data_IF_253474701921
#
_entry.id   IF_253474701921
#
_cell.length_a   1.000
_cell.length_b   1.000
_cell.length_c   1.000
_cell.angle_alpha   90.00
_cell.angle_beta   90.00
_cell.angle_gamma   90.00
#
_symmetry.space_group_name_H-M   'P 1'
#
loop_
_entity.id
_entity.type
_entity.pdbx_description
1 polymer ?
#
# COMPACT_ATOMS: atom_id res chain seq x y z
N UNK A 1 -12.66 -5.85 -35.76
CA UNK A 1 -11.69 -7.02 -36.32
C UNK A 1 -11.09 -7.77 -34.85
N UNK A 2 -11.39 -8.88 -34.18
CA UNK A 2 -11.09 -9.37 -33.35
C UNK A 2 -9.81 -10.41 -33.99
N UNK A 3 -8.58 -10.59 -32.69
CA UNK A 3 -7.28 -10.56 -32.73
C UNK A 3 -7.38 -12.12 -32.33
N UNK A 4 -7.26 -13.06 -32.44
CA UNK A 4 -6.97 -14.35 -31.57
C UNK A 4 -5.73 -14.54 -31.34
N UNK A 5 -5.20 -14.88 -30.44
CA UNK A 5 -3.62 -15.65 -30.02
C UNK A 5 -3.99 -17.00 -29.39
N UNK A 6 -3.30 -17.60 -29.61
CA UNK A 6 -2.80 -19.37 -29.37
C UNK A 6 -1.80 -18.77 -28.00
N UNK A 7 -2.56 -19.31 -27.00
CA UNK A 7 -1.47 -19.41 -25.50
C UNK A 7 -0.80 -20.76 -25.84
N UNK A 8 0.67 -20.83 -25.31
CA UNK A 8 1.17 -21.99 -25.46
C UNK A 8 1.06 -22.06 -23.78
N UNK A 9 0.48 -23.07 -23.09
CA UNK A 9 0.76 -23.16 -21.93
C UNK A 9 2.10 -23.25 -21.45
N UNK A 10 2.43 -23.04 -20.21
CA UNK A 10 3.64 -23.46 -19.55
C UNK A 10 4.48 -25.00 -19.02
N UNK A 11 5.28 -25.42 -19.35
CA UNK A 11 5.58 -26.70 -18.91
C UNK A 11 5.76 -26.49 -17.58
N UNK A 12 4.91 -27.33 -16.90
CA UNK A 12 4.36 -27.31 -15.35
C UNK A 12 5.47 -28.79 -15.02
N UNK A 13 6.38 -29.46 -15.46
CA UNK A 13 6.85 -30.65 -14.60
C UNK A 13 8.10 -30.26 -13.94
N UNK A 14 8.04 -30.60 -13.25
CA UNK A 14 9.91 -30.34 -12.19
C UNK A 14 11.01 -29.82 -12.79
N UNK A 15 11.47 -30.18 -14.29
CA UNK A 15 12.20 -29.74 -14.85
C UNK A 15 12.22 -28.63 -15.66
N UNK A 16 10.83 -28.05 -15.39
CA UNK A 16 10.45 -26.49 -15.72
C UNK A 16 10.09 -25.55 -14.46
N UNK A 17 10.35 -26.00 -13.52
CA UNK A 17 10.07 -25.35 -12.30
C UNK A 17 11.54 -24.96 -11.92
N UNK A 18 11.27 -23.27 -11.36
CA UNK A 18 12.16 -22.19 -11.02
C UNK A 18 12.53 -22.86 -9.53
N UNK A 19 12.94 -21.75 -8.71
CA UNK A 19 13.32 -21.51 -7.46
C UNK A 19 12.28 -21.71 -6.55
N UNK A 20 11.93 -22.54 -5.73
CA UNK A 20 10.75 -21.99 -4.51
C UNK A 20 11.18 -20.76 -4.01
N UNK A 21 10.19 -20.06 -3.89
CA UNK A 21 10.95 -19.15 -2.88
C UNK A 21 9.68 -18.71 -1.91
N UNK A 22 10.21 -18.52 -0.49
CA UNK A 22 9.01 -18.36 0.14
C UNK A 22 9.24 -17.19 1.19
N UNK A 23 8.47 -16.26 1.36
CA UNK A 23 8.32 -15.05 1.88
C UNK A 23 7.99 -15.35 4.03
N UNK A 24 8.05 -15.38 4.84
CA UNK A 24 7.60 -15.02 6.06
C UNK A 24 7.01 -13.47 6.20
N UNK A 25 5.68 -13.84 6.20
CA UNK A 25 4.95 -12.21 6.18
C UNK A 25 3.87 -11.82 7.28
N UNK A 26 4.48 -11.74 8.38
CA UNK A 26 3.19 -11.51 9.50
C UNK A 26 2.26 -10.50 9.30
N UNK A 27 1.21 -11.18 9.25
CA UNK A 27 -0.06 -10.31 9.89
C UNK A 27 -0.90 -10.32 10.92
N UNK A 28 -1.44 -8.76 11.20
CA UNK A 28 -2.23 -8.75 12.01
C UNK A 28 -3.95 -9.82 12.26
N UNK A 29 -3.96 -10.10 13.07
CA UNK A 29 -5.63 -10.40 13.24
C UNK A 29 -6.30 -8.67 13.57
N UNK A 30 -7.48 -8.74 12.31
CA UNK A 30 -8.13 -7.16 12.20
C UNK A 30 -7.06 -6.71 11.14
N UNK A 31 -7.15 -5.23 10.84
CA UNK A 31 -7.02 -4.17 10.44
C UNK A 31 -5.24 -4.02 10.79
N UNK A 32 -4.33 -3.58 9.85
CA UNK A 32 -2.95 -3.59 10.10
C UNK A 32 -2.85 -2.29 11.20
N UNK A 33 -1.65 -2.30 12.32
CA UNK A 33 -1.86 -1.03 13.03
C UNK A 33 -1.52 0.34 12.44
N UNK A 34 -2.43 1.34 12.32
CA UNK A 34 -2.16 2.46 11.96
C UNK A 34 -2.60 3.97 13.29
N UNK A 35 -1.43 3.81 13.89
CA UNK A 35 -1.86 4.57 15.03
C UNK A 35 -1.01 5.78 15.26
N UNK A 36 -1.16 6.57 16.28
CA UNK A 36 0.10 7.53 16.81
C UNK A 36 -0.04 7.34 18.18
N UNK A 37 0.82 6.56 18.83
CA UNK A 37 1.17 6.83 20.24
C UNK A 37 2.25 7.92 20.68
N UNK A 38 1.98 8.57 21.68
CA UNK A 38 2.85 9.75 22.31
C UNK A 38 3.47 8.97 23.69
N UNK A 39 4.76 9.01 23.64
CA UNK A 39 5.62 8.12 25.10
C UNK A 39 6.61 9.58 25.83
N UNK A 40 6.69 9.43 26.93
CA UNK A 40 7.88 10.03 27.57
C UNK A 40 9.21 9.32 27.77
N UNK A 41 9.81 9.55 26.86
CA UNK A 41 11.56 9.15 27.39
C UNK A 41 11.98 10.43 27.93
N UNK A 42 12.71 10.29 29.08
CA UNK A 42 13.29 10.93 29.71
C UNK A 42 13.10 12.81 29.70
N UNK A 43 11.69 12.75 30.21
CA UNK A 43 11.29 14.02 30.45
C UNK A 43 10.80 14.70 28.60
N UNK A 44 11.49 13.82 27.60
CA UNK A 44 10.97 14.30 26.09
C UNK A 44 9.84 13.58 25.91
N UNK A 45 8.92 14.07 25.13
CA UNK A 45 7.51 13.64 24.47
C UNK A 45 8.02 13.28 22.81
N UNK A 46 7.88 11.44 22.84
CA UNK A 46 8.29 11.21 21.51
C UNK A 46 6.78 11.21 20.53
N UNK A 47 6.18 11.31 19.81
CA UNK A 47 5.45 11.05 18.51
C UNK A 47 5.83 9.45 17.94
N UNK A 48 5.60 8.44 17.83
CA UNK A 48 5.36 6.99 17.03
C UNK A 48 4.46 7.03 16.46
N UNK A 49 4.75 6.59 15.08
CA UNK A 49 2.91 6.24 14.07
C UNK A 49 3.87 5.05 14.00
N UNK A 50 2.91 3.50 14.49
CA UNK A 50 2.56 2.34 14.41
C UNK A 50 1.98 2.31 13.01
N UNK A 51 2.92 1.31 11.80
CA UNK A 51 2.58 1.33 10.67
C UNK A 51 2.64 -0.42 10.16
N UNK A 52 2.10 -1.57 10.81
CA UNK A 52 2.66 -3.04 10.41
C UNK A 52 1.65 -3.60 10.35
N UNK A 53 1.57 -4.94 9.83
CA UNK A 53 0.86 -6.54 9.80
C UNK A 53 -0.30 -6.50 8.73
N UNK A 54 0.40 -5.68 7.24
CA UNK A 54 -0.48 -5.07 6.65
C UNK A 54 -1.13 -6.74 5.58
N UNK A 55 -0.93 -8.08 5.87
CA UNK A 55 -1.24 -9.12 4.72
C UNK A 55 -0.88 -8.14 3.65
N UNK A 56 -1.51 -9.02 2.61
CA UNK A 56 -2.22 -8.59 1.33
C UNK A 56 -1.07 -8.17 0.09
N UNK A 57 0.24 -9.10 0.97
CA UNK A 57 1.54 -9.07 -0.22
C UNK A 57 2.42 -7.71 0.39
N UNK A 58 1.99 -7.14 1.20
CA UNK A 58 2.24 -5.96 1.99
C UNK A 58 2.18 -4.58 0.88
N UNK A 59 1.73 -5.00 -0.28
CA UNK A 59 1.90 -4.14 -1.61
C UNK A 59 0.18 -3.84 -1.45
N UNK A 60 -0.68 -4.27 -0.94
CA UNK A 60 -2.51 -4.16 -1.39
C UNK A 60 -2.54 -2.70 -0.97
N UNK A 61 -2.43 -2.22 0.27
CA UNK A 61 -2.78 -1.27 0.98
C UNK A 61 -1.32 -0.20 0.97
N UNK A 62 -0.54 -0.46 0.70
CA UNK A 62 0.67 0.42 1.25
C UNK A 62 0.76 2.24 0.79
N UNK A 63 0.37 2.23 -0.33
CA UNK A 63 0.87 3.45 -0.51
C UNK A 63 -0.29 4.78 0.14
N UNK A 64 -1.52 4.17 -0.03
CA UNK A 64 -2.39 4.91 1.07
C UNK A 64 -2.48 4.77 2.51
N UNK A 65 -2.20 3.78 2.89
CA UNK A 65 -2.27 3.44 4.27
C UNK A 65 -0.89 4.50 4.84
N UNK A 66 0.33 4.19 4.15
CA UNK A 66 1.19 5.01 4.85
C UNK A 66 1.09 6.65 4.54
N UNK A 67 0.53 6.83 3.60
CA UNK A 67 0.12 8.54 3.03
C UNK A 67 -1.08 9.14 4.48
N UNK A 68 -2.07 8.58 4.56
CA UNK A 68 -2.80 8.55 6.06
C UNK A 68 -2.32 8.37 7.26
N UNK A 69 -1.25 7.63 7.51
CA UNK A 69 0.08 7.59 8.54
C UNK A 69 0.50 8.61 8.78
N UNK A 70 1.20 9.48 7.75
CA UNK A 70 2.07 10.30 7.74
C UNK A 70 1.48 11.80 7.78
N UNK A 71 0.01 11.71 7.14
CA UNK A 71 -0.97 12.89 7.90
C UNK A 71 -1.49 13.04 9.12
N UNK A 72 -1.63 11.80 10.00
CA UNK A 72 -1.72 11.71 11.29
C UNK A 72 -0.95 12.61 12.26
N UNK A 73 0.48 11.48 11.60
CA UNK A 73 2.33 12.35 12.19
C UNK A 73 2.32 13.58 11.96
N UNK A 74 2.23 14.31 11.20
CA UNK A 74 2.37 15.57 10.53
C UNK A 74 1.50 16.49 11.90
N UNK A 75 0.20 16.07 11.64
CA UNK A 75 -0.64 16.95 12.26
C UNK A 75 -0.59 16.65 13.77
N UNK A 76 0.30 15.18 14.83
CA UNK A 76 0.86 15.56 15.51
C UNK A 76 1.90 16.44 15.92
N UNK A 77 2.44 16.60 15.29
CA UNK A 77 3.76 17.19 15.45
C UNK A 77 3.44 18.71 15.41
N UNK A 78 2.75 18.98 14.66
CA UNK A 78 2.11 20.47 14.65
C UNK A 78 1.57 21.15 16.07
N UNK A 79 0.77 20.12 16.28
CA UNK A 79 -0.38 20.42 17.73
C UNK A 79 0.83 20.03 18.78
N UNK A 80 2.12 19.73 18.39
CA UNK A 80 3.04 19.93 19.93
C UNK A 80 3.62 21.22 19.79
N UNK A 81 4.02 21.55 18.32
CA UNK A 81 4.87 22.60 18.07
C UNK A 81 3.70 24.07 18.20
N UNK A 82 2.79 23.59 18.42
CA UNK A 82 1.79 25.05 18.10
C UNK A 82 2.04 26.08 16.74
N UNK A 83 2.31 25.74 15.81
CA UNK A 83 2.17 25.82 14.53
C UNK A 83 1.83 24.89 13.50
N UNK A 84 1.17 25.87 12.54
CA UNK A 84 0.48 25.00 11.16
C UNK A 84 1.00 25.08 10.06
N UNK A 85 2.97 25.19 10.18
CA UNK A 85 3.82 25.73 9.10
C UNK A 85 5.11 24.89 9.31
N UNK A 86 4.75 23.60 8.60
CA UNK A 86 5.84 22.62 8.70
C UNK A 86 7.10 22.85 7.48
N UNK A 87 6.59 23.59 6.18
CA UNK A 87 7.81 23.32 5.38
C UNK A 87 8.87 23.91 5.63
N UNK A 88 9.60 23.56 5.88
CA UNK A 88 11.38 23.81 5.73
C UNK A 88 11.67 23.68 6.93
N UNK A 89 11.29 22.68 8.22
CA UNK A 89 11.46 22.36 9.69
C UNK A 89 11.90 21.35 9.33
N UNK A 90 13.00 21.44 10.05
CA UNK A 90 14.27 20.46 9.52
C UNK A 90 13.72 19.74 11.25
N UNK A 91 12.84 18.66 11.20
CA UNK A 91 12.23 17.79 12.49
C UNK A 91 12.96 16.47 11.89
N UNK A 92 13.78 15.94 12.85
CA UNK A 92 14.28 14.58 13.08
C UNK A 92 13.37 13.77 13.08
N UNK A 93 13.50 12.74 11.81
CA UNK A 93 12.46 11.18 12.05
C UNK A 93 12.76 10.15 11.52
N UNK A 94 12.80 9.51 12.67
CA UNK A 94 13.34 8.04 12.06
C UNK A 94 12.37 6.99 11.69
N UNK A 95 12.48 6.59 10.43
CA UNK A 95 11.76 5.22 10.16
C UNK A 95 12.00 4.16 10.56
N UNK A 96 11.94 2.93 10.92
CA UNK A 96 12.38 1.90 11.32
C UNK A 96 11.79 0.46 10.13
N UNK A 97 12.67 0.13 9.48
CA UNK A 97 12.20 -0.63 8.31
C UNK A 97 12.29 -0.23 7.47
N UNK A 98 12.99 -1.05 6.42
CA UNK A 98 13.26 -0.40 4.80
C UNK A 98 12.37 -1.67 3.28
N UNK A 99 11.63 -1.93 4.18
CA UNK A 99 10.17 -2.62 3.19
C UNK A 99 9.74 -1.50 2.48
N UNK A 100 8.58 -1.68 1.53
CA UNK A 100 8.00 -1.17 0.61
C UNK A 100 7.10 -0.41 1.91
N UNK A 101 6.76 -0.39 3.29
CA UNK A 101 5.79 0.47 3.57
C UNK A 101 7.22 1.49 4.51
N UNK A 102 7.93 1.12 4.57
CA UNK A 102 9.13 2.18 5.28
C UNK A 102 9.70 3.41 4.10
N UNK A 103 9.55 2.42 2.98
CA UNK A 103 9.92 3.54 1.50
C UNK A 103 9.42 4.52 1.34
N UNK A 104 7.80 3.91 1.09
CA UNK A 104 6.56 4.93 1.06
C UNK A 104 6.21 5.63 2.03
N UNK A 105 6.57 5.74 3.71
CA UNK A 105 6.63 6.75 4.34
C UNK A 105 7.27 7.51 4.01
N UNK A 106 9.08 7.07 3.61
CA UNK A 106 9.80 7.97 3.48
C UNK A 106 9.69 8.89 2.20
N UNK A 107 9.04 8.56 1.33
CA UNK A 107 8.81 9.02 -0.03
C UNK A 107 7.67 10.10 0.35
N UNK A 108 7.03 9.66 0.99
CA UNK A 108 5.60 10.75 0.97
C UNK A 108 6.05 11.66 2.10
N UNK A 109 6.73 11.53 3.00
CA UNK A 109 7.51 12.63 3.75
C UNK A 109 8.20 13.70 3.04
N UNK A 110 9.19 12.87 2.58
CA UNK A 110 9.83 14.06 1.36
C UNK A 110 9.30 15.07 0.45
N UNK A 111 8.22 14.25 -0.05
CA UNK A 111 6.97 15.20 -0.96
C UNK A 111 6.34 16.03 -0.31
N UNK A 112 6.19 16.11 1.15
CA UNK A 112 6.08 17.12 2.01
C UNK A 112 6.09 17.81 2.76
N UNK A 113 7.95 17.52 1.97
CA UNK A 113 9.05 19.10 2.10
C UNK A 113 9.58 18.40 3.60
N UNK A 114 9.42 17.35 4.22
CA UNK A 114 10.56 17.47 5.35
C UNK A 114 12.05 16.57 4.78
N UNK A 115 12.71 17.01 4.92
CA UNK A 115 14.50 16.79 4.55
C UNK A 115 15.21 16.00 5.58
N UNK A 116 14.92 15.65 7.09
CA UNK A 116 15.48 15.26 8.00
C UNK A 116 15.20 13.44 8.22
N UNK A 117 14.77 13.07 7.52
CA UNK A 117 14.50 11.37 7.38
C UNK A 117 15.65 10.35 8.01
N UNK A 118 16.12 9.78 8.94
CA UNK A 118 16.45 8.52 8.61
C UNK A 118 15.91 7.13 8.66
N UNK A 119 16.26 6.11 7.45
CA UNK A 119 15.57 4.76 7.34
C UNK A 119 16.45 3.66 7.93
N UNK A 120 16.71 3.06 9.36
CA UNK A 120 16.84 2.22 9.77
C UNK A 120 16.27 1.19 9.81
N UNK A 121 17.43 0.15 9.03
CA UNK A 121 16.80 -1.05 9.08
C UNK A 121 17.83 -2.10 8.69
N UNK A 122 17.69 -4.02 9.62
CA UNK A 122 18.39 -4.89 9.84
C UNK A 122 19.07 -4.99 8.25
N UNK A 123 18.27 -5.13 7.20
CA UNK A 123 18.89 -4.96 5.38
C UNK A 123 18.11 -4.06 4.64
N UNK A 124 18.67 -3.47 3.32
CA UNK A 124 17.84 -2.98 2.63
C UNK A 124 17.10 -3.74 1.11
N UNK A 125 18.29 -4.87 1.47
CA UNK A 125 18.22 -6.28 0.39
C UNK A 125 17.69 -7.38 1.10
N UNK A 126 17.18 -8.23 -0.07
CA UNK A 126 16.61 -9.67 0.08
C UNK A 126 15.27 -9.43 1.12
N UNK A 127 14.64 -8.31 1.54
CA UNK A 127 13.74 -8.06 2.09
C UNK A 127 12.27 -9.23 1.87
N UNK A 128 11.62 -9.30 2.86
CA UNK A 128 10.01 -9.88 2.06
C UNK A 128 9.11 -8.91 1.12
N UNK A 129 9.54 -7.51 1.38
CA UNK A 129 9.37 -6.45 -0.43
C UNK A 129 9.88 -7.28 -1.56
N UNK A 130 11.18 -7.82 -1.78
CA UNK A 130 11.26 -7.83 -3.00
C UNK A 130 11.10 -9.17 -3.60
N UNK A 131 10.75 -10.26 -2.39
CA UNK A 131 10.13 -11.73 -2.63
C UNK A 131 8.58 -11.45 -2.58
N UNK A 132 8.19 -10.09 -2.76
CA UNK A 132 6.21 -10.12 -3.01
C UNK A 132 5.53 -10.78 -4.16
N UNK A 133 4.39 -11.46 -3.87
CA UNK A 133 4.26 -12.01 -5.47
C UNK A 133 3.33 -10.72 -6.07
N UNK A 134 3.35 -9.15 -5.26
CA UNK A 134 2.70 -8.35 -5.57
C UNK A 134 1.03 -7.94 -6.26
N UNK A 135 0.24 -9.21 -5.82
CA UNK A 135 -0.89 -9.14 -5.99
C UNK A 135 -1.59 -8.24 -5.22
N UNK A 136 -2.16 -7.58 -5.84
CA UNK A 136 -3.33 -6.45 -5.24
C UNK A 136 -4.46 -7.51 -5.38
N UNK A 137 -4.52 -7.70 -3.68
CA UNK A 137 -5.68 -9.25 -2.99
C UNK A 137 -6.43 -8.69 -1.72
N UNK A 138 -7.39 -7.75 -2.56
CA UNK A 138 -8.50 -6.74 -1.00
C UNK A 138 -8.85 -7.92 0.17
N UNK A 139 -9.06 -9.08 -0.82
CA UNK A 139 -9.62 -10.58 0.06
C UNK A 139 -8.56 -10.88 1.16
N UNK A 140 -7.03 -10.39 1.50
CA UNK A 140 -6.34 -11.19 1.93
C UNK A 140 -6.63 -10.81 3.37
N UNK A 141 -7.49 -9.86 3.46
CA UNK A 141 -7.45 -9.43 5.25
C UNK A 141 -8.35 -9.67 5.69
N UNK A 142 -8.27 -10.46 6.81
CA UNK A 142 -9.20 -11.36 7.81
C UNK A 142 -9.50 -10.01 8.72
N UNK A 143 -11.25 -9.22 8.80
CA UNK A 143 -11.55 -8.28 9.44
C UNK A 143 -12.71 -8.79 9.43
N UNK A 144 -13.24 -9.04 11.20
CA UNK A 144 -14.23 -9.18 11.67
C UNK A 144 -15.15 -7.66 11.96
N UNK A 145 -14.66 -6.69 11.58
CA UNK A 145 -15.63 -5.36 11.98
C UNK A 145 -15.81 -4.45 11.16
N UNK A 146 -17.35 -4.18 10.31
CA UNK A 146 -17.60 -3.70 8.92
C UNK A 146 -16.92 -2.10 9.21
N UNK A 147 -16.85 -1.06 10.43
CA UNK A 147 -16.31 -0.22 10.22
C UNK A 147 -14.69 -0.05 9.86
N UNK A 148 -13.77 -1.14 10.23
CA UNK A 148 -12.41 -1.57 10.38
C UNK A 148 -12.26 -1.58 8.28
N UNK A 149 -13.32 -2.87 8.09
CA UNK A 149 -13.64 -3.42 6.72
C UNK A 149 -13.69 -2.06 5.25
N UNK A 150 -14.72 -1.21 5.86
CA UNK A 150 -14.82 -0.06 5.25
C UNK A 150 -13.27 0.84 5.17
N UNK A 151 -12.71 1.11 6.01
CA UNK A 151 -11.59 2.12 6.19
C UNK A 151 -10.46 1.07 5.02
N UNK A 152 -10.33 0.23 5.56
CA UNK A 152 -9.22 -1.16 4.74
C UNK A 152 -9.89 -0.79 2.83
N UNK A 153 -11.12 -1.55 2.82
CA UNK A 153 -11.56 -0.86 1.50
C UNK A 153 -11.20 0.29 0.55
N UNK A 154 -11.56 1.57 1.56
CA UNK A 154 -11.29 3.14 0.78
C UNK A 154 -9.39 2.56 0.37
N UNK A 155 -8.87 2.38 1.40
CA UNK A 155 -7.32 2.26 1.25
C UNK A 155 -6.64 1.45 0.09
N UNK A 156 -7.66 0.05 -0.04
CA UNK A 156 -7.63 -0.40 -0.97
C UNK A 156 -7.68 -0.36 -2.45
N UNK A 157 -8.66 0.82 -2.23
CA UNK A 157 -9.39 1.49 -3.68
C UNK A 157 -8.16 2.73 -3.84
N UNK A 158 -8.24 3.31 -2.75
CA UNK A 158 -7.04 4.82 -3.34
C UNK A 158 -5.65 3.90 -3.10
N UNK A 159 -4.97 3.02 -3.09
CA UNK A 159 -4.03 2.36 -3.45
C UNK A 159 -4.46 1.77 -4.62
N UNK A 160 -5.17 0.99 -5.14
CA UNK A 160 -5.42 0.55 -7.14
C UNK A 160 -5.21 1.50 -7.90
N UNK A 161 -6.01 3.34 -7.17
CA UNK A 161 -6.16 4.49 -8.27
C UNK A 161 -4.76 4.54 -8.04
N UNK A 162 -4.01 5.06 -6.99
CA UNK A 162 -2.71 5.24 -7.35
C UNK A 162 -1.26 4.33 -8.51
N UNK A 163 -1.64 3.12 -8.24
CA UNK A 163 -0.86 2.33 -9.22
C UNK A 163 -1.47 1.94 -10.63
N UNK A 164 -2.76 2.40 -10.62
CA UNK A 164 -3.70 3.22 -12.59
C UNK A 164 -3.25 4.03 -12.37
N UNK A 165 -2.82 4.72 -11.94
CA UNK A 165 -2.10 5.94 -12.39
C UNK A 165 -0.77 6.03 -12.98
N UNK A 166 0.20 5.59 -12.19
CA UNK A 166 1.49 5.05 -12.57
C UNK A 166 1.50 4.25 -14.36
N UNK A 167 0.68 3.34 -14.14
CA UNK A 167 0.09 2.52 -15.31
C UNK A 167 -0.56 3.22 -16.79
N UNK A 168 -0.93 4.20 -16.25
CA UNK A 168 -1.38 5.06 -17.46
C UNK A 168 -0.27 6.11 -17.65
N UNK A 169 0.61 5.97 -17.21
CA UNK A 169 1.49 7.39 -17.23
C UNK A 169 0.96 8.99 -16.63
N UNK A 170 0.18 8.96 -15.74
CA UNK A 170 -1.05 10.08 -14.80
C UNK A 170 -0.25 10.34 -14.01
N UNK A 171 0.89 9.51 -13.01
CA UNK A 171 2.25 9.72 -12.14
C UNK A 171 2.93 10.54 -12.16
N UNK A 172 3.12 11.93 -11.76
CA UNK A 172 4.38 12.57 -12.29
C UNK A 172 5.56 12.28 -10.92
N UNK A 173 5.56 11.08 -10.55
CA UNK A 173 6.82 10.72 -9.59
C UNK A 173 7.15 9.27 -9.95
N UNK A 174 6.64 8.35 -10.38
CA UNK A 174 6.74 6.77 -11.10
C UNK A 174 6.43 6.97 -12.54
N UNK A 175 7.08 7.26 -13.48
CA UNK A 175 6.87 6.77 -15.11
C UNK A 175 6.62 5.69 -15.22
N UNK A 176 5.87 5.93 -16.41
CA UNK A 176 4.69 4.16 -17.10
C UNK A 176 6.23 3.54 -17.02
N UNK A 177 7.13 3.29 -17.41
CA UNK A 177 8.22 2.78 -17.39
C UNK A 177 8.68 1.68 -16.79
N UNK A 178 8.49 2.03 -15.55
CA UNK A 178 8.37 1.11 -13.74
C UNK A 178 7.02 0.48 -13.63
N UNK A 179 6.05 0.20 -15.21
CA UNK A 179 4.66 -0.59 -14.90
C UNK A 179 5.31 -1.58 -16.16
N UNK A 180 5.10 -2.92 -15.61
CA UNK A 180 4.63 -3.93 -17.06
C UNK A 180 3.40 -4.30 -16.87
N UNK A 181 2.59 -4.57 -18.16
CA UNK A 181 1.39 -5.42 -18.66
C UNK A 181 2.10 -6.85 -18.20
N UNK A 182 0.97 -7.86 -17.20
CA UNK A 182 1.66 -9.27 -17.08
C UNK A 182 0.50 -9.84 -17.31
N UNK A 183 0.33 -10.39 -18.36
CA UNK A 183 -0.99 -11.55 -18.58
C UNK A 183 -0.98 -12.59 -17.04
N UNK A 184 -2.21 -12.58 -16.23
CA UNK A 184 -2.43 -13.30 -15.64
C UNK A 184 -3.01 -14.46 -16.30
N UNK A 185 -3.12 -15.64 -15.71
CA UNK A 185 -4.01 -17.23 -16.11
C UNK A 185 -4.91 -17.27 -14.68
N UNK A 186 -5.61 -17.10 -14.71
CA UNK A 186 -6.70 -17.42 -13.23
C UNK A 186 -7.64 -17.94 -13.83
N UNK A 187 -8.40 -18.82 -12.83
CA UNK A 187 -9.64 -19.49 -12.81
C UNK A 187 -10.99 -18.37 -13.34
N UNK A 188 -12.09 -19.51 -14.25
CA UNK A 188 -13.22 -18.44 -14.62
C UNK A 188 -13.74 -18.05 -13.18
N UNK A 189 -13.92 -18.70 -12.29
CA UNK A 189 -14.21 -18.32 -11.38
C UNK A 189 -13.24 -16.57 -10.74
N UNK A 190 -12.33 -16.54 -10.82
CA UNK A 190 -11.68 -15.72 -10.38
C UNK A 190 -11.74 -14.00 -11.32
N UNK A 191 -11.94 -14.58 -12.39
CA UNK A 191 -12.09 -13.25 -13.57
C UNK A 191 -13.70 -13.05 -13.50
N UNK A 192 -14.81 -13.90 -13.14
CA UNK A 192 -15.73 -12.95 -12.67
C UNK A 192 -16.43 -12.56 -11.75
N UNK A 193 -15.09 -12.65 -10.39
CA UNK A 193 -14.92 -11.49 -9.69
C UNK A 193 -14.20 -10.41 -9.82
N UNK A 194 -13.51 -10.48 -10.44
CA UNK A 194 -12.25 -9.64 -10.55
C UNK A 194 -12.78 -8.61 -11.68
N UNK A 195 -13.93 -9.38 -12.47
CA UNK A 195 -14.60 -8.07 -13.78
C UNK A 195 -15.75 -7.66 -13.00
N UNK A 196 -16.18 -8.02 -11.67
CA UNK A 196 -17.09 -7.20 -11.16
C UNK A 196 -16.99 -5.86 -10.28
N UNK A 197 -15.38 -5.86 -9.49
CA UNK A 197 -14.87 -4.64 -9.19
C UNK A 197 -14.18 -3.72 -10.05
N UNK A 198 -13.58 -4.42 -11.75
CA UNK A 198 -13.39 -3.45 -12.79
C UNK A 198 -15.11 -2.73 -13.43
N UNK A 199 -15.93 -3.09 -13.28
CA UNK A 199 -17.09 -2.45 -13.39
C UNK A 199 -17.90 -1.14 -12.88
N UNK A 200 -17.29 -2.11 -11.62
CA UNK A 200 -17.64 -0.55 -10.44
C UNK A 200 -16.96 0.44 -10.31
N UNK A 201 -15.83 0.28 -10.41
CA UNK A 201 -15.10 1.79 -10.88
C UNK A 201 -14.89 2.26 -12.06
N UNK A 202 -15.43 2.02 -13.40
CA UNK A 202 -15.73 2.84 -14.53
C UNK A 202 -17.14 2.99 -14.81
N UNK A 203 -18.15 3.04 -13.49
CA UNK A 203 -19.67 3.65 -13.46
C UNK A 203 -19.17 4.74 -12.80
N UNK A 204 -19.92 6.10 -13.23
CA UNK A 204 -20.26 6.84 -11.90
C UNK A 204 -21.60 6.72 -10.84
N UNK A 205 -20.95 7.23 -10.03
CA UNK A 205 -22.31 6.93 -8.62
C UNK A 205 -23.27 7.26 -9.28
N UNK A 206 -24.22 6.36 -9.42
CA UNK A 206 -25.85 7.09 -9.88
C UNK A 206 -25.83 7.11 -8.56
N UNK A 207 -25.93 8.48 -8.23
CA UNK A 207 -26.94 8.92 -6.73
C UNK A 207 -28.42 8.11 -7.23
N UNK A 208 -28.83 7.28 -5.79
CA UNK A 208 -30.06 7.02 -6.01
C UNK A 208 -30.76 8.23 -5.47
N UNK A 209 -31.43 8.77 -6.23
CA UNK A 209 -32.62 9.44 -5.75
C UNK A 209 -33.88 8.46 -5.21
N UNK A 210 -34.12 8.52 -3.52
CA UNK A 210 -34.97 8.19 -3.16
C UNK A 210 -36.23 9.03 -2.96
N UNK A 211 -37.24 8.91 -3.88
CA UNK A 211 -38.44 9.20 -4.24
C UNK A 211 -39.27 8.29 -3.48
N UNK A 212 -39.40 8.87 -2.00
CA UNK A 212 -40.62 8.88 -0.97
C UNK A 212 -41.00 7.40 -0.31
#
# INVERSE_FOLDING_TARGET
MMETRYLIPPKLNDSNLGNKIVGYRPCRHGPPRMEIEKRNYNGKIKIIGHNYGHAGSGWTLSPAICFHLNKLLIENIEKSRGNTGIKGINVPICIVGAGVIGLFTAYDLLKKGFNNLTVIAESFEELTSHIAGGLLAPFALEIDNTNEQDLVDKFCIESCNFYLEIAQGKNSEFPSECVQRMPAYVDEAVVKILALCYRGCNEPSKTSKRSI
#
